data_IF_918540564482
#
_entry.id   IF_918540564482
#
_cell.length_a   1.000
_cell.length_b   1.000
_cell.length_c   1.000
_cell.angle_alpha   90.00
_cell.angle_beta   90.00
_cell.angle_gamma   90.00
#
_symmetry.space_group_name_H-M   'P 1'
#
loop_
_entity.id
_entity.type
_entity.pdbx_description
1 polymer ?
#
# COMPACT_ATOMS: atom_id res chain seq x y z
N UNK A 1 -9.41 -2.44 -29.32
CA UNK A 1 -8.77 -3.45 -28.94
C UNK A 1 -9.21 -4.50 -28.53
N UNK A 2 -10.29 -5.16 -28.82
CA UNK A 2 -11.34 -6.23 -28.32
C UNK A 2 -10.63 -7.71 -28.55
N UNK A 3 -9.52 -7.80 -28.36
CA UNK A 3 -8.53 -9.07 -28.15
C UNK A 3 -8.65 -9.19 -26.53
N UNK A 4 -8.30 -8.05 -25.95
CA UNK A 4 -7.85 -8.18 -24.63
C UNK A 4 -9.25 -8.06 -23.09
N UNK A 5 -10.64 -8.46 -24.07
CA UNK A 5 -11.40 -8.43 -22.88
C UNK A 5 -11.79 -6.97 -22.49
N UNK A 6 -12.89 -6.92 -21.26
CA UNK A 6 -13.60 -5.88 -20.64
C UNK A 6 -12.64 -4.87 -20.06
N UNK A 7 -11.70 -5.33 -19.27
CA UNK A 7 -10.84 -5.18 -18.13
C UNK A 7 -9.68 -4.28 -18.59
N UNK A 8 -9.81 -3.36 -17.69
CA UNK A 8 -8.44 -2.54 -17.51
C UNK A 8 -7.77 -2.80 -16.89
N UNK A 9 -6.12 -2.82 -16.42
CA UNK A 9 -5.18 -3.29 -15.93
C UNK A 9 -4.15 -1.88 -15.80
N UNK A 10 -4.17 -0.73 -14.14
CA UNK A 10 -3.67 -0.33 -14.19
C UNK A 10 -2.59 -0.30 -13.48
N UNK A 11 -1.54 0.49 -13.36
CA UNK A 11 -0.53 0.93 -12.31
C UNK A 11 0.33 2.18 -12.20
N UNK A 12 0.54 2.85 -10.93
CA UNK A 12 0.36 3.55 -10.75
C UNK A 12 1.58 3.91 -9.69
N UNK A 13 3.36 4.72 -10.10
CA UNK A 13 4.29 4.19 -8.73
C UNK A 13 4.97 5.66 -8.67
N UNK A 14 5.24 6.00 -7.59
CA UNK A 14 6.06 6.83 -6.83
C UNK A 14 7.82 6.39 -6.80
N UNK A 15 8.89 7.43 -7.10
CA UNK A 15 10.07 6.23 -5.91
C UNK A 15 9.62 6.34 -4.67
N UNK A 16 9.72 5.53 -4.25
CA UNK A 16 9.86 5.20 -3.31
C UNK A 16 11.03 5.28 -2.29
N UNK A 17 12.08 4.41 -1.10
CA UNK A 17 12.67 4.51 -0.41
C UNK A 17 13.54 3.77 -0.26
N UNK A 18 15.01 3.19 -0.22
CA UNK A 18 15.76 2.30 0.03
C UNK A 18 15.37 1.73 1.46
N UNK A 19 15.61 0.31 1.23
CA UNK A 19 15.44 -0.38 2.54
C UNK A 19 16.11 0.21 3.98
N UNK A 20 17.31 1.21 3.67
CA UNK A 20 18.02 1.40 4.94
C UNK A 20 17.75 2.76 5.32
N UNK A 21 16.77 3.35 4.18
CA UNK A 21 16.13 4.11 4.89
C UNK A 21 15.32 4.55 6.19
N UNK A 22 15.82 5.89 7.09
CA UNK A 22 14.70 5.53 8.03
C UNK A 22 13.41 5.76 8.00
N UNK A 23 13.06 6.25 6.82
CA UNK A 23 11.96 6.39 6.32
C UNK A 23 10.81 5.18 6.12
N UNK A 24 11.52 3.99 5.46
CA UNK A 24 11.31 2.77 4.85
C UNK A 24 10.30 2.34 5.91
N UNK A 25 9.94 2.26 7.32
CA UNK A 25 9.16 1.87 7.92
C UNK A 25 7.72 3.00 8.10
N UNK A 26 7.80 3.77 7.62
CA UNK A 26 6.68 5.06 7.04
C UNK A 26 6.11 5.11 5.89
N UNK A 27 6.95 4.46 5.31
CA UNK A 27 6.39 3.71 3.87
C UNK A 27 5.61 2.68 3.74
N UNK A 28 6.09 1.47 4.58
CA UNK A 28 5.44 0.57 5.04
C UNK A 28 4.07 0.74 5.54
N UNK A 29 3.91 1.77 6.76
CA UNK A 29 2.41 1.88 7.18
C UNK A 29 1.75 2.97 5.92
N UNK A 30 2.51 3.80 5.08
CA UNK A 30 1.82 4.24 3.99
C UNK A 30 0.99 3.36 3.60
N UNK A 31 1.73 1.78 3.09
CA UNK A 31 1.33 0.86 2.26
C UNK A 31 -0.17 0.32 2.85
N UNK A 32 0.15 -0.06 4.76
CA UNK A 32 -1.09 -0.53 4.91
C UNK A 32 -2.65 0.35 5.42
N UNK A 33 -1.70 1.58 5.46
CA UNK A 33 -2.93 2.67 5.64
C UNK A 33 -3.77 3.00 4.29
N UNK A 34 -3.41 2.68 2.80
CA UNK A 34 -4.39 2.74 1.49
C UNK A 34 -4.59 1.15 1.53
N UNK A 35 -3.96 0.10 1.31
CA UNK A 35 -4.48 -0.99 2.10
C UNK A 35 -4.47 -2.23 0.42
N UNK A 36 -5.37 -2.99 0.51
CA UNK A 36 -5.22 -3.48 -0.62
C UNK A 36 -7.18 -4.17 -0.36
N UNK A 37 -7.52 -4.69 -1.55
CA UNK A 37 -9.01 -4.62 -1.92
C UNK A 37 -9.45 -5.57 -2.99
N UNK A 38 -10.20 -6.27 -2.65
CA UNK A 38 -10.75 -7.48 -3.60
C UNK A 38 -11.51 -7.82 -3.64
N UNK A 39 -12.80 -7.91 -4.46
CA UNK A 39 -14.24 -7.50 -4.51
C UNK A 39 -14.98 -8.73 -4.29
N UNK A 40 -15.87 -9.38 -3.32
CA UNK A 40 -16.47 -10.26 -2.82
C UNK A 40 -15.44 -11.33 -1.87
N UNK A 41 -13.86 -10.58 -1.68
CA UNK A 41 -12.87 -11.26 -0.64
C UNK A 41 -12.54 -10.82 0.28
N UNK A 42 -12.54 -11.30 1.36
CA UNK A 42 -11.92 -10.91 2.82
C UNK A 42 -13.02 -11.50 3.82
N UNK A 43 -12.83 -10.66 5.27
CA UNK A 43 -13.66 -10.97 6.40
C UNK A 43 -14.87 -9.96 6.33
N UNK A 44 -13.85 -8.92 5.78
CA UNK A 44 -15.13 -7.43 6.07
C UNK A 44 -15.03 -6.73 4.87
N UNK A 45 -16.10 -6.39 4.07
CA UNK A 45 -16.94 -6.45 2.83
C UNK A 45 -16.46 -4.59 2.53
N UNK A 46 -15.55 -4.31 1.55
CA UNK A 46 -15.18 -2.94 1.48
C UNK A 46 -15.71 -1.97 1.51
N UNK A 47 -17.71 -1.85 1.48
CA UNK A 47 -18.61 -1.00 1.80
C UNK A 47 -18.51 -0.87 3.56
N UNK A 48 -18.15 -1.45 4.34
CA UNK A 48 -18.26 -0.99 5.54
C UNK A 48 -16.60 -1.30 6.17
N UNK A 49 -15.60 -0.88 5.02
CA UNK A 49 -14.21 -1.13 5.57
C UNK A 49 -14.33 0.00 6.60
N UNK A 50 -12.77 -0.18 7.63
CA UNK A 50 -12.72 1.42 8.44
C UNK A 50 -11.58 1.66 7.61
N UNK A 51 -10.93 1.08 6.31
CA UNK A 51 -9.93 1.89 5.62
C UNK A 51 -10.62 2.30 4.38
N UNK A 52 -10.29 4.11 4.83
CA UNK A 52 -11.12 4.95 3.87
C UNK A 52 -10.87 4.72 2.11
N UNK A 53 -9.74 4.42 2.37
CA UNK A 53 -9.19 3.98 0.39
C UNK A 53 -10.05 2.80 -0.18
N UNK A 54 -10.17 2.22 0.73
CA UNK A 54 -11.08 0.49 0.52
C UNK A 54 -12.66 0.83 0.52
N UNK A 55 -13.19 1.77 1.35
CA UNK A 55 -14.20 2.42 1.47
C UNK A 55 -14.49 3.00 0.51
N UNK A 56 -13.87 4.03 -0.15
CA UNK A 56 -14.12 5.11 -1.45
C UNK A 56 -14.49 3.74 -2.64
N UNK A 57 -13.16 3.28 -2.68
CA UNK A 57 -13.34 2.35 -3.57
C UNK A 57 -15.02 1.34 -3.76
N UNK A 58 -14.74 0.62 -2.67
CA UNK A 58 -16.34 0.04 -2.74
C UNK A 58 -17.67 0.33 -2.98
N UNK A 59 -17.45 1.58 -2.42
CA UNK A 59 -18.76 2.35 -2.37
C UNK A 59 -18.67 3.47 -3.60
N UNK A 60 -17.94 3.66 -4.25
CA UNK A 60 -18.06 4.68 -5.54
C UNK A 60 -18.68 3.28 -6.54
N UNK A 61 -19.86 4.51 -7.44
CA UNK A 61 -20.94 3.55 -8.55
C UNK A 61 -21.59 2.90 -7.37
N UNK A 62 -22.62 2.28 -8.10
CA UNK A 62 -23.64 1.45 -7.56
C UNK A 62 -22.68 0.36 -7.11
N UNK A 63 -21.89 -0.28 -7.64
CA UNK A 63 -21.37 -1.47 -7.52
C UNK A 63 -19.53 -1.53 -7.20
N UNK A 64 -19.19 -0.59 -6.95
CA UNK A 64 -17.65 0.06 -7.09
C UNK A 64 -16.88 0.42 -8.11
N UNK A 65 -15.74 0.85 -7.57
CA UNK A 65 -14.87 1.18 -9.27
C UNK A 65 -13.84 0.66 -9.35
N UNK A 66 -13.79 -0.68 -8.64
CA UNK A 66 -12.47 -1.44 -9.09
C UNK A 66 -13.09 -3.10 -8.41
N UNK A 67 -12.29 -4.22 -8.99
CA UNK A 67 -12.44 -5.32 -8.84
C UNK A 67 -11.79 -5.98 -7.99
N UNK A 68 -10.22 -5.41 -7.78
CA UNK A 68 -9.16 -5.45 -7.64
C UNK A 68 -7.78 -4.34 -7.48
N UNK A 69 -7.77 -4.18 -5.84
CA UNK A 69 -6.16 -2.90 -5.92
C UNK A 69 -5.41 -3.68 -5.07
N UNK A 70 -4.22 -3.54 -5.32
CA UNK A 70 -2.88 -3.54 -4.32
C UNK A 70 -2.16 -2.68 -4.45
N UNK A 71 -2.03 -1.99 -2.76
CA UNK A 71 -0.99 -1.14 -2.67
C UNK A 71 0.73 -1.82 -2.41
N UNK A 72 1.41 -1.18 -3.27
CA UNK A 72 2.86 -2.22 -3.60
C UNK A 72 4.14 -1.26 -2.61
N UNK A 73 5.29 -1.94 -1.99
CA UNK A 73 5.75 -1.26 -1.45
C UNK A 73 6.77 -1.96 -1.17
N UNK A 74 8.03 -1.41 -2.61
CA UNK A 74 9.25 -2.36 -2.45
C UNK A 74 10.53 -1.51 -2.73
N UNK A 75 11.15 -1.50 -1.57
CA UNK A 75 12.58 -1.36 -1.51
C UNK A 75 13.74 -1.94 -1.82
N UNK A 76 14.58 -1.22 -2.61
CA UNK A 76 15.76 -1.78 -3.13
C UNK A 76 16.88 -0.96 -2.47
N UNK A 77 17.92 -1.23 -2.82
CA UNK A 77 19.71 -1.21 -1.95
C UNK A 77 19.43 0.29 -1.99
N UNK A 78 19.39 1.08 -2.95
CA UNK A 78 19.59 2.62 -3.53
C UNK A 78 18.19 3.10 -3.81
N UNK A 79 17.21 3.23 -4.40
CA UNK A 79 16.42 3.35 -4.47
C UNK A 79 14.99 2.03 -3.51
N UNK A 80 13.53 2.55 -4.37
CA UNK A 80 12.43 1.83 -4.02
C UNK A 80 11.14 2.26 -4.91
N UNK A 81 10.00 1.85 -4.80
CA UNK A 81 8.74 1.99 -5.88
C UNK A 81 7.92 1.89 -4.43
N UNK A 82 6.49 3.08 -4.76
CA UNK A 82 5.63 2.98 -3.75
C UNK A 82 4.17 2.75 -4.88
N UNK A 83 3.07 2.67 -4.66
CA UNK A 83 2.27 2.84 -5.65
C UNK A 83 1.32 1.52 -5.34
N UNK A 84 0.50 1.83 -6.65
CA UNK A 84 -0.53 0.50 -6.81
C UNK A 84 -0.96 0.14 -7.71
N UNK A 85 -1.44 -1.18 -8.16
CA UNK A 85 -1.83 -1.52 -9.18
C UNK A 85 -3.55 -2.07 -8.90
N UNK A 86 -4.10 -1.54 -9.78
CA UNK A 86 -6.15 -1.74 -10.11
C UNK A 86 -6.11 -2.59 -11.34
N UNK A 87 -7.19 -3.58 -10.78
CA UNK A 87 -7.99 -4.17 -12.25
C UNK A 87 -9.17 -3.30 -12.17
N UNK A 88 -10.11 -3.34 -13.04
CA UNK A 88 -11.15 -2.51 -13.06
C UNK A 88 -11.77 -2.49 -14.64
N UNK A 89 -13.19 -2.29 -14.41
CA UNK A 89 -13.92 -1.83 -15.96
C UNK A 89 -13.42 -0.89 -16.56
N UNK A 90 -13.60 -0.66 -17.94
CA UNK A 90 -13.18 0.22 -19.10
C UNK A 90 -14.46 1.45 -18.53
N UNK A 91 -15.57 1.09 -17.96
CA UNK A 91 -16.54 1.86 -17.25
C UNK A 91 -15.75 2.90 -15.93
N UNK A 92 -15.16 2.36 -15.30
CA UNK A 92 -14.97 2.86 -13.77
C UNK A 92 -13.54 3.26 -13.72
N UNK A 93 -12.70 3.18 -14.97
CA UNK A 93 -11.03 3.67 -15.08
C UNK A 93 -11.15 4.68 -14.18
N UNK A 94 -11.56 5.88 -14.83
CA UNK A 94 -11.85 7.30 -14.74
C UNK A 94 -11.91 7.47 -12.62
N UNK A 95 -12.79 6.58 -12.65
CA UNK A 95 -13.26 6.98 -11.07
C UNK A 95 -12.42 6.21 -10.24
N UNK A 96 -11.78 4.88 -10.53
CA UNK A 96 -10.69 3.95 -10.06
C UNK A 96 -9.50 4.43 -9.65
N UNK A 97 -8.97 5.46 -10.92
CA UNK A 97 -7.82 6.00 -10.55
C UNK A 97 -8.22 7.32 -9.69
N UNK A 98 -9.19 8.23 -9.86
CA UNK A 98 -9.15 9.02 -8.98
C UNK A 98 -9.29 8.65 -7.42
N UNK A 99 -9.97 7.97 -6.94
CA UNK A 99 -10.28 7.54 -5.68
C UNK A 99 -9.06 6.95 -5.47
N UNK A 100 -8.25 6.24 -5.66
CA UNK A 100 -6.78 5.48 -5.57
C UNK A 100 -5.35 7.02 -5.59
N UNK A 101 -5.30 7.84 -6.39
CA UNK A 101 -4.46 9.22 -6.18
C UNK A 101 -5.41 9.88 -5.07
N UNK A 102 -6.49 10.10 -5.09
CA UNK A 102 -7.09 10.85 -3.57
C UNK A 102 -6.13 9.89 -2.07
N UNK A 103 -6.26 8.89 -2.77
CA UNK A 103 -5.59 7.76 -1.91
C UNK A 103 -4.52 7.90 -0.75
N UNK A 104 -3.75 8.32 -1.79
CA UNK A 104 -2.28 8.75 -1.72
C UNK A 104 -2.07 10.53 -1.61
N UNK A 105 -2.93 10.80 -1.68
CA UNK A 105 -3.24 12.57 -1.23
C UNK A 105 -3.76 13.11 0.06
N UNK A 106 -4.24 11.78 0.58
CA UNK A 106 -5.03 12.19 2.03
C UNK A 106 -3.88 11.47 2.96
N UNK A 107 -2.63 11.04 2.29
CA UNK A 107 -1.46 10.56 3.34
C UNK A 107 -0.83 11.56 3.73
N UNK A 108 -0.48 12.42 2.90
CA UNK A 108 0.23 13.99 2.93
C UNK A 108 -0.52 14.98 3.48
N UNK A 109 -1.91 14.57 4.04
CA UNK A 109 -2.69 15.96 4.59
C UNK A 109 -3.33 15.75 5.47
N UNK A 110 -4.12 14.73 5.48
CA UNK A 110 -5.51 14.35 6.59
C UNK A 110 -5.65 13.30 7.30
N UNK A 111 -4.51 12.67 7.08
CA UNK A 111 -4.06 10.69 7.64
C UNK A 111 -4.35 11.21 9.58
N UNK A 112 -5.04 10.51 10.21
CA UNK A 112 -5.32 10.90 11.54
C UNK A 112 -4.71 9.37 12.44
N UNK A 113 -4.38 10.19 13.66
CA UNK A 113 -3.28 9.10 14.71
C UNK A 113 -4.76 7.79 14.61
N UNK A 114 -5.97 7.74 14.95
CA UNK A 114 -6.93 6.65 14.50
C UNK A 114 -6.46 5.56 13.35
N UNK A 115 -6.66 6.11 12.33
CA UNK A 115 -6.52 5.80 10.99
C UNK A 115 -4.33 5.16 11.14
N UNK A 116 -3.80 5.42 11.51
CA UNK A 116 -2.49 5.03 12.07
C UNK A 116 -2.18 3.68 12.81
N UNK A 117 -3.08 3.94 13.91
CA UNK A 117 -3.32 3.16 15.02
C UNK A 117 -3.72 1.55 14.57
N UNK A 118 -5.11 1.91 13.85
CA UNK A 118 -5.50 0.68 12.76
C UNK A 118 -4.36 0.35 12.18
N UNK A 119 -3.63 0.59 11.39
CA UNK A 119 -2.62 0.46 9.71
C UNK A 119 -1.40 0.31 10.75
N UNK A 120 -0.76 0.25 12.09
CA UNK A 120 0.56 -0.56 12.87
C UNK A 120 -0.27 -2.04 13.11
N UNK A 121 -1.34 -2.13 13.33
CA UNK A 121 -2.19 -3.08 13.72
C UNK A 121 -2.02 -4.23 12.40
N UNK A 122 -2.56 -3.47 11.63
CA UNK A 122 -2.80 -4.41 10.15
C UNK A 122 -1.22 -4.67 9.97
N UNK A 123 -0.34 -4.28 9.60
CA UNK A 123 1.05 -4.12 10.07
C UNK A 123 1.66 -5.48 10.32
N UNK A 124 1.83 -5.49 11.53
CA UNK A 124 1.92 -6.03 12.79
C UNK A 124 1.73 -7.92 12.42
N UNK A 125 0.13 -7.41 12.05
CA UNK A 125 -0.80 -8.68 11.91
C UNK A 125 0.01 -9.52 10.49
N UNK A 126 0.29 -8.52 9.35
CA UNK A 126 0.68 -8.65 8.44
C UNK A 126 2.08 -9.59 8.30
N UNK A 127 3.23 -8.61 9.80
CA UNK A 127 4.15 -9.23 9.30
C UNK A 127 4.71 -10.67 10.25
N UNK A 128 3.90 -10.58 11.40
CA UNK A 128 3.96 -11.58 12.09
C UNK A 128 3.12 -12.52 12.40
N UNK A 129 1.53 -12.37 11.91
CA UNK A 129 0.42 -12.91 11.88
C UNK A 129 0.75 -14.61 10.95
N UNK A 130 1.48 -15.35 10.70
CA UNK A 130 1.63 -16.12 9.75
C UNK A 130 2.27 -17.31 10.53
N UNK A 131 1.70 -18.61 10.51
CA UNK A 131 2.51 -19.46 10.49
C UNK A 131 3.55 -19.77 9.85
N UNK A 132 4.81 -19.32 9.79
CA UNK A 132 5.44 -19.56 8.20
C UNK A 132 6.11 -20.59 8.97
N UNK A 133 6.63 -21.44 7.68
CA UNK A 133 7.58 -22.68 7.97
C UNK A 133 8.75 -22.29 8.47
N UNK A 134 9.71 -23.19 8.78
CA UNK A 134 11.35 -23.06 9.11
C UNK A 134 12.01 -22.30 8.08
N UNK A 135 11.47 -23.03 6.62
CA UNK A 135 12.11 -22.48 5.69
C UNK A 135 11.80 -20.76 5.14
N UNK A 136 10.68 -20.37 5.60
CA UNK A 136 10.00 -19.04 5.24
C UNK A 136 10.43 -18.25 6.35
N UNK A 137 10.90 -18.36 7.80
CA UNK A 137 11.92 -17.89 8.89
C UNK A 137 13.02 -17.48 8.32
N UNK A 138 13.79 -18.80 7.48
CA UNK A 138 15.32 -18.62 7.16
C UNK A 138 15.64 -17.92 6.34
N UNK A 139 14.33 -17.35 4.94
CA UNK A 139 14.11 -16.80 4.39
C UNK A 139 14.64 -15.13 4.74
N UNK A 140 13.58 -14.74 5.65
CA UNK A 140 13.35 -13.44 5.96
C UNK A 140 14.75 -13.15 6.77
N UNK A 141 15.34 -14.24 7.26
CA UNK A 141 16.53 -13.59 8.16
C UNK A 141 17.52 -13.48 6.85
N UNK A 142 17.89 -14.09 6.16
CA UNK A 142 18.86 -14.17 5.02
C UNK A 142 18.54 -12.72 4.38
N UNK A 143 17.18 -12.25 4.04
CA UNK A 143 17.15 -10.77 3.60
C UNK A 143 17.12 -9.68 4.40
N UNK A 144 17.45 -9.86 5.21
CA UNK A 144 17.80 -9.08 6.04
C UNK A 144 18.90 -8.86 6.70
N UNK A 145 19.66 -9.87 6.46
CA UNK A 145 21.05 -10.09 6.77
C UNK A 145 21.77 -9.42 5.35
N UNK A 146 21.44 -9.64 4.18
CA UNK A 146 21.60 -9.11 2.76
C UNK A 146 21.10 -7.63 2.93
N UNK A 147 19.87 -7.13 3.43
CA UNK A 147 19.54 -5.81 3.30
C UNK A 147 20.26 -4.85 4.40
N UNK A 148 20.39 -5.43 5.75
CA UNK A 148 20.88 -4.50 6.77
C UNK A 148 22.22 -4.87 7.50
N UNK A 149 22.75 -6.24 6.87
CA UNK A 149 24.14 -6.85 7.58
C UNK A 149 23.64 -7.48 9.17
N UNK A 150 22.24 -7.45 9.52
CA UNK A 150 22.14 -7.98 10.95
C UNK A 150 20.78 -8.06 10.57
N UNK A 151 20.19 -9.11 11.33
CA UNK A 151 18.70 -9.70 11.32
C UNK A 151 17.80 -8.57 12.19
N UNK A 152 16.81 -8.13 12.32
CA UNK A 152 16.07 -7.58 13.13
C UNK A 152 15.17 -8.45 13.85
N UNK A 153 15.10 -7.97 15.01
CA UNK A 153 14.48 -8.70 16.04
C UNK A 153 12.80 -8.33 15.95
N UNK A 154 11.94 -8.95 16.34
CA UNK A 154 10.49 -8.56 16.64
C UNK A 154 10.20 -7.60 16.88
N UNK A 155 10.67 -7.65 18.14
CA UNK A 155 10.42 -6.51 19.58
C UNK A 155 11.62 -5.01 19.01
N UNK A 156 12.72 -5.21 18.07
CA UNK A 156 12.64 -3.99 17.37
C UNK A 156 11.90 -3.65 16.60
N UNK A 157 11.73 -4.02 15.52
CA UNK A 157 10.62 -3.45 14.24
C UNK A 157 9.07 -3.60 14.88
N UNK A 158 8.58 -3.53 16.07
CA UNK A 158 7.40 -3.61 16.54
C UNK A 158 8.14 -2.12 17.48
N UNK A 159 8.75 -1.94 18.07
CA UNK A 159 9.21 -0.57 18.24
C UNK A 159 9.02 0.73 17.51
N UNK A 160 10.19 0.11 16.15
CA UNK A 160 9.64 0.71 15.42
C UNK A 160 8.19 1.93 14.56
N UNK A 161 7.71 0.47 14.46
CA UNK A 161 6.48 0.63 13.90
C UNK A 161 5.50 1.66 14.88
N UNK A 162 5.36 1.08 16.36
CA UNK A 162 5.00 2.10 17.04
C UNK A 162 5.14 3.49 17.53
N UNK A 163 6.80 3.50 17.10
CA UNK A 163 7.55 5.02 17.38
C UNK A 163 6.52 6.04 16.31
N UNK A 164 6.11 5.85 15.34
CA UNK A 164 5.51 6.51 13.90
C UNK A 164 3.90 7.30 14.47
N UNK A 165 4.29 8.60 14.00
CA UNK A 165 3.13 8.94 14.63
C UNK A 165 2.30 9.28 13.49
N UNK A 166 1.08 10.40 13.18
CA UNK A 166 0.75 10.46 11.94
C UNK A 166 1.37 11.95 11.27
N UNK A 167 1.87 12.82 12.59
CA UNK A 167 2.82 13.66 11.58
C UNK A 167 3.92 13.40 10.46
N UNK A 168 4.43 12.47 11.41
CA UNK A 168 5.65 11.63 10.62
C UNK A 168 5.31 11.10 9.15
N UNK A 169 3.79 10.49 9.41
CA UNK A 169 3.14 9.86 7.64
C UNK A 169 3.11 10.76 6.97
N UNK A 170 2.65 12.53 7.40
CA UNK A 170 2.11 13.23 6.25
C UNK A 170 3.67 14.08 6.15
N UNK A 171 4.69 14.20 6.94
CA UNK A 171 5.90 14.61 6.67
C UNK A 171 6.86 13.75 5.44
N UNK A 172 6.56 12.40 5.54
CA UNK A 172 6.92 11.53 4.48
C UNK A 172 6.39 11.54 3.21
N UNK A 173 4.80 11.57 3.40
CA UNK A 173 4.37 11.18 2.44
C UNK A 173 4.47 12.86 1.52
N UNK A 174 4.39 13.57 2.25
CA UNK A 174 4.28 15.39 1.67
C UNK A 174 5.62 14.98 0.71
N UNK A 175 6.74 14.29 1.43
CA UNK A 175 8.17 14.80 0.71
C UNK A 175 8.44 13.47 -0.66
N UNK A 176 7.70 12.44 -0.99
CA UNK A 176 8.02 11.31 -1.17
C UNK A 176 6.76 11.71 -2.69
N UNK A 177 5.29 12.04 -2.20
CA UNK A 177 3.85 11.75 -2.67
C UNK A 177 3.61 13.24 -3.48
N UNK A 178 3.40 14.46 -2.47
CA UNK A 178 3.57 15.54 -3.08
C UNK A 178 4.28 16.03 -4.11
N UNK A 179 3.64 16.55 -5.41
CA UNK A 179 4.11 17.23 -6.55
C UNK A 179 5.57 16.46 -6.66
N UNK A 180 5.34 15.02 -7.13
CA UNK A 180 6.32 14.22 -7.28
C UNK A 180 6.19 13.92 -8.86
N UNK A 181 6.80 13.36 -9.14
CA UNK A 181 6.64 12.88 -10.68
C UNK A 181 6.29 10.95 -10.54
N UNK A 182 5.13 10.38 -11.54
CA UNK A 182 4.51 9.55 -11.58
C UNK A 182 5.01 8.54 -12.36
N UNK A 183 5.01 7.34 -12.24
CA UNK A 183 5.07 6.36 -13.21
C UNK A 183 3.76 5.50 -13.60
N UNK A 184 3.26 5.71 -15.05
CA UNK A 184 1.90 5.14 -15.12
C UNK A 184 2.52 3.96 -16.22
N UNK A 185 1.66 3.11 -16.03
CA UNK A 185 1.53 1.79 -17.21
C UNK A 185 -0.19 1.29 -16.74
N UNK A 186 -0.74 1.00 -18.32
CA UNK A 186 -1.92 0.92 -18.65
C UNK A 186 -1.92 -0.47 -19.53
N UNK A 187 -2.68 -1.35 -19.40
CA UNK A 187 -3.68 -2.39 -20.42
C UNK A 187 -4.58 -2.84 -20.30
N UNK A 188 -5.27 -2.92 -21.61
CA UNK A 188 -6.32 -2.86 -21.53
C UNK A 188 -7.63 -2.00 -22.27
N UNK A 189 -8.61 -2.13 -21.82
CA UNK A 189 -9.47 -0.91 -22.14
C UNK A 189 -9.40 0.46 -21.60
N UNK A 190 -8.39 1.52 -21.86
CA UNK A 190 -8.58 2.66 -21.04
C UNK A 190 -9.30 3.65 -21.69
#
# INVERSE_FOLDING_TARGET
>A
NDEMGPTAYLSVGWEGVSRRSPDAVALMLCQALIGSYKKNQGLVPGNISGNRTINAIANKMDVGCADEFETFNISYKDTGLFGWYAQCDEVAVDHCVFELMQGVNWLSHTVTDEEVERAKRDLQRTLFGGSGSSSEACSKIGEQVLAYGRGISTAEMVLRINAIDAEEIKRVAWERFADAEVAITGLGPL
#
